data_IF_141108468724
#
_entry.id   IF_141108468724
#
_cell.length_a   1.000
_cell.length_b   1.000
_cell.length_c   1.000
_cell.angle_alpha   90.00
_cell.angle_beta   90.00
_cell.angle_gamma   90.00
#
_symmetry.space_group_name_H-M   'P 1'
#
loop_
_entity.id
_entity.type
_entity.pdbx_description
1 polymer ?
#
# COMPACT_ATOMS: atom_id res chain seq x y z
N UNK A 1 17.57 -36.17 -29.40
CA UNK A 1 17.36 -35.17 -28.65
C UNK A 1 16.44 -36.03 -27.83
N UNK A 2 16.78 -36.99 -26.91
CA UNK A 2 16.32 -37.57 -26.12
C UNK A 2 16.67 -37.10 -24.38
N UNK A 3 15.63 -37.23 -23.96
CA UNK A 3 15.28 -37.12 -22.89
C UNK A 3 15.95 -36.06 -21.73
N UNK A 4 15.40 -34.85 -21.24
CA UNK A 4 15.69 -34.25 -20.28
C UNK A 4 14.77 -33.07 -20.07
N UNK A 5 13.10 -33.62 -19.67
CA UNK A 5 12.33 -33.12 -19.29
C UNK A 5 11.66 -33.06 -18.00
N UNK A 6 12.48 -34.32 -17.29
CA UNK A 6 11.53 -34.38 -15.64
C UNK A 6 12.58 -33.67 -14.63
N UNK A 7 13.98 -33.04 -15.41
CA UNK A 7 14.79 -32.41 -14.10
C UNK A 7 14.63 -30.90 -14.66
N UNK A 8 14.57 -30.30 -15.90
CA UNK A 8 13.91 -28.96 -16.13
C UNK A 8 12.65 -28.34 -15.59
N UNK A 9 11.92 -29.28 -15.13
CA UNK A 9 10.29 -29.35 -14.74
C UNK A 9 10.21 -29.40 -13.50
N UNK A 10 11.08 -29.85 -12.60
CA UNK A 10 11.20 -30.23 -11.29
C UNK A 10 11.71 -28.62 -11.08
N UNK A 11 13.21 -28.29 -11.40
CA UNK A 11 13.62 -27.00 -11.19
C UNK A 11 12.71 -25.94 -11.09
N UNK A 12 11.84 -25.99 -12.21
CA UNK A 12 11.08 -24.40 -12.66
C UNK A 12 10.09 -24.54 -11.36
N UNK A 13 9.31 -26.00 -11.21
CA UNK A 13 8.45 -25.68 -10.19
C UNK A 13 9.14 -24.94 -8.89
N UNK A 14 9.95 -25.62 -8.14
CA UNK A 14 11.03 -25.35 -7.08
C UNK A 14 11.09 -23.84 -7.26
N UNK A 15 11.55 -23.12 -8.43
CA UNK A 15 11.47 -21.57 -8.52
C UNK A 15 10.55 -21.05 -8.14
N UNK A 16 9.20 -21.17 -9.18
CA UNK A 16 7.95 -20.85 -9.03
C UNK A 16 7.64 -20.76 -7.41
N UNK A 17 7.93 -21.89 -6.68
CA UNK A 17 7.10 -22.26 -5.31
C UNK A 17 7.70 -20.66 -4.42
N UNK A 18 9.16 -20.77 -4.61
CA UNK A 18 9.99 -20.08 -4.07
C UNK A 18 9.82 -18.40 -4.80
N UNK A 19 9.58 -17.83 -5.23
CA UNK A 19 8.90 -17.27 -6.11
C UNK A 19 7.57 -16.48 -5.43
N UNK A 20 6.29 -17.28 -5.06
CA UNK A 20 5.26 -17.32 -4.80
C UNK A 20 5.46 -17.14 -3.17
N UNK A 21 6.26 -17.95 -2.49
CA UNK A 21 6.41 -17.60 -1.38
C UNK A 21 7.26 -16.38 -0.59
N UNK A 22 7.92 -16.27 -1.26
CA UNK A 22 8.74 -14.79 -1.05
C UNK A 22 7.84 -13.72 -1.34
N UNK A 23 6.74 -13.87 -2.61
CA UNK A 23 6.06 -12.70 -2.86
C UNK A 23 4.49 -12.38 -1.70
N UNK A 24 4.60 -13.58 -1.12
CA UNK A 24 3.47 -13.65 0.18
C UNK A 24 4.24 -13.24 1.39
N UNK A 25 5.16 -13.93 1.52
CA UNK A 25 5.66 -13.35 2.95
C UNK A 25 5.88 -11.56 2.75
N UNK A 26 6.47 -10.93 1.96
CA UNK A 26 6.95 -9.53 1.78
C UNK A 26 5.34 -9.04 1.35
N UNK A 27 3.95 -9.50 1.34
CA UNK A 27 2.94 -8.73 1.92
C UNK A 27 2.07 -8.87 2.58
N UNK A 28 2.57 -9.31 3.71
CA UNK A 28 2.31 -9.40 5.49
C UNK A 28 2.26 -8.18 5.91
N UNK A 29 0.97 -7.72 5.74
CA UNK A 29 0.91 -5.87 6.43
C UNK A 29 1.30 -5.74 7.67
N UNK A 30 1.96 -4.45 7.42
CA UNK A 30 2.68 -3.98 8.56
C UNK A 30 1.11 -4.33 9.98
N UNK A 31 1.31 -4.48 11.17
CA UNK A 31 0.17 -4.50 12.75
C UNK A 31 -0.76 -3.42 12.46
N UNK A 32 -0.75 -2.53 11.11
CA UNK A 32 -1.58 -1.01 11.13
C UNK A 32 -2.31 -1.11 10.15
N UNK A 33 -3.92 -0.47 10.60
CA UNK A 33 -4.69 -0.23 9.64
C UNK A 33 -4.52 0.49 8.25
N UNK A 34 -4.65 -0.13 7.13
CA UNK A 34 -4.53 0.75 5.55
C UNK A 34 -5.68 1.83 5.51
N UNK A 35 -5.46 2.55 4.64
CA UNK A 35 -6.57 3.51 4.35
C UNK A 35 -7.98 2.75 4.14
N UNK A 36 -8.78 3.27 4.65
CA UNK A 36 -10.08 2.84 4.41
C UNK A 36 -10.44 1.36 5.63
N UNK A 37 -9.42 0.89 6.08
CA UNK A 37 -9.32 -0.22 7.72
C UNK A 37 -10.76 0.69 8.94
N UNK A 38 -11.33 -0.33 9.08
CA UNK A 38 -12.20 0.14 10.27
C UNK A 38 -10.82 0.66 11.60
N UNK A 39 -11.13 1.42 12.34
CA UNK A 39 -10.09 1.97 13.63
C UNK A 39 -11.37 2.64 14.72
N UNK A 40 -10.85 2.50 16.20
CA UNK A 40 -11.24 3.37 16.89
C UNK A 40 -10.28 4.66 17.68
N UNK A 41 -8.84 4.01 17.10
CA UNK A 41 -8.08 4.94 17.65
C UNK A 41 -6.93 5.09 16.50
N UNK A 42 -6.16 6.42 16.42
CA UNK A 42 -5.46 7.00 15.38
C UNK A 42 -4.16 6.04 15.77
N UNK A 43 -4.41 5.62 16.94
CA UNK A 43 -2.80 4.20 16.78
C UNK A 43 -2.68 2.78 16.74
N UNK A 44 -4.38 3.01 15.52
CA UNK A 44 -4.16 1.22 14.44
C UNK A 44 -4.18 1.88 13.05
N UNK A 45 -4.06 3.48 13.05
CA UNK A 45 -3.47 3.15 11.23
C UNK A 45 -2.52 3.79 11.30
N UNK A 46 -1.93 2.96 10.46
CA UNK A 46 -0.49 2.99 9.87
C UNK A 46 0.11 4.74 9.43
N UNK A 47 0.79 5.05 9.69
CA UNK A 47 1.88 6.07 9.35
C UNK A 47 1.66 7.09 8.17
N UNK A 48 1.56 8.71 8.80
CA UNK A 48 0.77 9.73 8.40
C UNK A 48 -0.77 9.23 8.18
N UNK A 49 -1.63 8.62 8.89
CA UNK A 49 -2.84 8.46 8.80
C UNK A 49 -3.41 8.74 10.37
N UNK A 50 -4.87 9.15 10.31
CA UNK A 50 -5.57 9.31 11.37
C UNK A 50 -7.08 8.56 10.93
N UNK A 51 -7.56 7.58 12.09
CA UNK A 51 -8.97 7.23 12.42
C UNK A 51 -9.87 8.68 12.40
N UNK A 52 -10.85 8.94 11.20
CA UNK A 52 -11.54 9.48 11.33
C UNK A 52 -12.82 9.26 12.42
N UNK A 53 -13.31 10.07 12.94
CA UNK A 53 -13.75 10.15 13.99
C UNK A 53 -15.55 9.67 13.95
N UNK A 54 -15.62 10.32 12.94
CA UNK A 54 -17.38 9.84 11.97
C UNK A 54 -17.60 8.35 11.58
N UNK A 55 -16.44 8.68 10.45
CA UNK A 55 -16.24 7.70 9.14
C UNK A 55 -15.74 6.01 10.09
N UNK A 56 -15.31 6.37 11.63
CA UNK A 56 -14.35 5.25 12.17
C UNK A 56 -13.24 4.48 11.29
N UNK A 57 -12.74 5.34 10.30
CA UNK A 57 -11.69 4.80 9.23
C UNK A 57 -10.46 5.28 9.28
N UNK A 58 -9.63 4.37 8.80
CA UNK A 58 -8.26 5.29 8.78
C UNK A 58 -8.16 6.32 7.16
N UNK A 59 -7.84 7.48 7.64
CA UNK A 59 -7.45 8.50 6.66
C UNK A 59 -6.20 9.19 6.37
N UNK A 60 -5.75 9.76 5.18
CA UNK A 60 -4.87 10.14 5.25
C UNK A 60 -4.89 11.79 5.79
N UNK A 61 -3.75 12.03 6.60
CA UNK A 61 -4.26 13.49 6.93
C UNK A 61 -3.06 14.50 6.28
N UNK A 62 -3.70 14.85 5.21
CA UNK A 62 -3.53 15.82 3.88
C UNK A 62 -3.02 17.48 4.61
N UNK A 63 -1.68 18.29 4.90
CA UNK A 63 -1.28 19.44 5.47
C UNK A 63 -1.86 20.68 4.62
N UNK A 64 -1.56 21.53 5.34
CA UNK A 64 -2.38 22.60 3.96
C UNK A 64 -0.87 23.09 3.29
N UNK A 65 0.52 22.72 3.29
CA UNK A 65 1.52 22.45 2.31
C UNK A 65 0.92 21.24 1.33
N UNK A 66 0.70 20.43 1.39
CA UNK A 66 0.30 18.85 0.86
C UNK A 66 -1.05 19.37 -0.46
N UNK A 67 -2.21 20.76 0.23
CA UNK A 67 -3.67 20.82 -0.23
C UNK A 67 -2.71 21.82 -1.55
N UNK A 68 -1.94 23.27 -0.77
CA UNK A 68 -1.42 24.14 -2.05
C UNK A 68 -0.87 23.51 -3.17
N UNK A 69 -0.15 22.53 -2.96
CA UNK A 69 0.94 21.47 -3.79
C UNK A 69 -0.24 20.78 -4.86
N UNK A 70 -1.55 20.28 -4.71
CA UNK A 70 -2.04 19.48 -4.84
C UNK A 70 -3.11 20.15 -5.96
N UNK A 71 -3.77 21.80 -5.36
CA UNK A 71 -4.39 22.50 -6.20
C UNK A 71 -3.10 23.15 -6.95
N UNK A 72 -2.10 23.59 -7.05
CA UNK A 72 -1.31 23.79 -7.99
C UNK A 72 -1.07 22.87 -9.60
N UNK A 73 -0.92 21.76 -9.17
CA UNK A 73 -1.17 20.62 -9.86
C UNK A 73 -2.57 20.05 -10.51
N UNK A 74 -3.77 20.46 -10.09
CA UNK A 74 -4.83 20.12 -10.59
C UNK A 74 -5.61 21.36 -11.07
N UNK A 75 -5.48 22.42 -10.86
CA UNK A 75 -5.88 23.79 -11.01
C UNK A 75 -5.00 24.61 -11.70
N UNK A 76 -3.53 24.33 -11.80
CA UNK A 76 -2.87 25.28 -12.60
C UNK A 76 -2.39 26.50 -11.95
N UNK A 77 -3.21 27.10 -10.87
CA UNK A 77 -2.81 28.14 -10.08
C UNK A 77 -1.77 28.21 -9.33
N UNK A 78 -0.93 28.93 -8.59
CA UNK A 78 -1.08 29.62 -7.18
C UNK A 78 -1.28 30.32 -6.71
N UNK A 79 -0.47 29.96 -5.50
CA UNK A 79 -1.44 31.02 -4.32
C UNK A 79 -2.61 30.82 -3.94
N UNK A 80 -3.20 31.18 -2.60
CA UNK A 80 -4.41 30.71 -1.91
C UNK A 80 -5.99 31.71 -2.82
N UNK A 81 -6.92 30.99 -3.35
CA UNK A 81 -8.22 31.29 -3.15
C UNK A 81 -8.98 32.12 -2.09
N UNK A 82 -8.17 33.82 -1.92
CA UNK A 82 -8.75 34.91 -1.39
C UNK A 82 -9.22 35.62 -1.71
#
# INVERSE_FOLDING_TARGET
VKLRRNKMSKFMLFVCIVLLATTVITAAPNSCGRHGDPCISTRECCSNMRCHVYAKRCQVQITEEDLLQAREKILGRKGKDY
#
